data_IF_493689155647
#
_entry.id   IF_493689155647
#
_cell.length_a   1.000
_cell.length_b   1.000
_cell.length_c   1.000
_cell.angle_alpha   90.00
_cell.angle_beta   90.00
_cell.angle_gamma   90.00
#
_symmetry.space_group_name_H-M   'P 1'
#
loop_
_entity.id
_entity.type
_entity.pdbx_description
1 polymer ?
#
# COMPACT_ATOMS: atom_id res chain seq x y z
N UNK A 1 3.63 14.68 3.74
CA UNK A 1 4.09 13.08 4.44
C UNK A 1 4.74 12.68 2.81
N UNK A 2 5.90 12.49 3.33
CA UNK A 2 6.63 11.29 2.03
C UNK A 2 6.62 10.01 1.90
N UNK A 3 6.68 9.37 0.72
CA UNK A 3 6.48 8.27 0.23
C UNK A 3 7.14 7.39 1.06
N UNK A 4 8.62 7.74 1.55
CA UNK A 4 9.81 7.22 2.50
C UNK A 4 9.05 6.70 4.00
N UNK A 5 8.29 7.71 4.45
CA UNK A 5 7.56 7.12 5.94
C UNK A 5 6.84 6.27 5.60
N UNK A 6 6.59 5.68 4.63
CA UNK A 6 5.74 4.55 4.39
C UNK A 6 6.35 3.12 4.87
N UNK A 7 7.68 3.62 4.03
CA UNK A 7 8.77 2.57 3.77
C UNK A 7 9.84 2.29 5.07
N UNK A 8 9.63 2.35 5.86
CA UNK A 8 10.32 2.42 7.25
C UNK A 8 10.72 0.58 7.23
N UNK A 9 11.94 0.80 7.11
CA UNK A 9 12.37 -0.88 6.87
C UNK A 9 12.26 -1.40 8.63
N UNK A 10 11.95 -3.02 8.39
CA UNK A 10 11.10 -3.86 10.11
C UNK A 10 9.96 -3.17 10.39
N UNK A 11 8.79 -2.12 9.98
CA UNK A 11 7.77 -1.87 10.30
C UNK A 11 7.12 -2.00 9.40
N UNK A 12 5.68 -1.97 9.59
CA UNK A 12 4.23 -2.00 9.33
C UNK A 12 3.26 -0.62 9.20
N UNK A 13 3.12 -0.68 7.62
CA UNK A 13 2.36 0.54 7.43
C UNK A 13 1.14 0.44 6.46
N UNK A 14 -0.20 0.36 7.22
CA UNK A 14 -1.50 -0.07 6.75
C UNK A 14 -1.57 1.46 5.79
N UNK A 15 -1.99 0.95 4.15
CA UNK A 15 -2.91 2.33 3.63
C UNK A 15 -4.21 1.65 3.85
N UNK A 16 -5.17 2.72 4.36
CA UNK A 16 -6.58 2.71 4.16
C UNK A 16 -7.18 3.56 3.85
N UNK A 17 -8.82 2.89 3.29
CA UNK A 17 -9.53 4.58 2.62
C UNK A 17 -10.82 3.13 1.74
N UNK A 18 -11.84 4.30 1.09
CA UNK A 18 -12.97 3.07 0.41
C UNK A 18 -12.13 2.89 -0.94
N UNK A 19 -13.18 2.67 -1.83
CA UNK A 19 -12.73 2.28 -3.27
C UNK A 19 -12.36 3.40 -3.92
N UNK A 20 -11.69 3.58 -4.56
CA UNK A 20 -11.09 4.64 -5.84
C UNK A 20 -11.25 5.88 -4.85
N UNK A 21 -10.04 5.74 -3.85
CA UNK A 21 -9.27 6.79 -2.94
C UNK A 21 -8.20 6.83 -3.21
N UNK A 22 -7.78 6.23 -4.10
CA UNK A 22 -5.62 6.31 -4.35
C UNK A 22 -5.09 5.63 -3.79
N UNK A 23 -5.20 4.32 -3.05
CA UNK A 23 -4.71 3.67 -1.96
C UNK A 23 -3.74 2.58 -2.98
N UNK A 24 -4.19 2.39 -3.97
CA UNK A 24 -3.59 1.61 -5.30
C UNK A 24 -2.45 2.38 -6.17
N UNK A 25 -2.42 3.64 -6.28
CA UNK A 25 -1.76 4.87 -6.59
C UNK A 25 -0.68 5.00 -5.93
N UNK A 26 -1.03 5.69 -4.39
CA UNK A 26 0.10 5.13 -3.47
C UNK A 26 0.78 4.16 -3.08
N UNK A 27 0.37 3.17 -3.52
CA UNK A 27 1.37 1.96 -3.75
C UNK A 27 2.26 1.80 -4.75
N UNK A 28 1.69 2.07 -5.47
CA UNK A 28 2.47 2.27 -7.39
C UNK A 28 3.72 3.34 -6.78
N UNK A 29 3.52 4.22 -5.83
CA UNK A 29 4.52 5.21 -5.45
C UNK A 29 5.28 4.57 -4.30
N UNK A 30 5.22 3.62 -3.84
CA UNK A 30 5.91 3.25 -3.03
C UNK A 30 6.94 2.11 -3.69
N UNK A 31 6.20 1.24 -4.47
CA UNK A 31 6.91 0.17 -5.77
C UNK A 31 8.14 0.88 -5.81
N UNK A 32 7.76 2.32 -6.86
CA UNK A 32 8.02 2.97 -7.98
C UNK A 32 9.58 3.73 -6.48
N UNK A 33 9.20 3.98 -5.76
CA UNK A 33 10.53 4.62 -4.70
C UNK A 33 11.28 3.54 -4.26
N UNK A 34 11.08 2.37 -4.07
CA UNK A 34 11.94 1.40 -3.56
C UNK A 34 12.94 0.89 -4.84
N UNK A 35 12.32 0.92 -6.05
CA UNK A 35 12.94 0.55 -7.58
C UNK A 35 14.16 1.69 -7.35
N UNK A 36 13.54 2.85 -7.00
CA UNK A 36 14.51 3.69 -7.62
C UNK A 36 15.98 3.92 -6.63
N UNK A 37 15.27 3.15 -5.21
CA UNK A 37 16.51 3.14 -4.11
C UNK A 37 17.45 1.91 -4.77
N UNK A 38 17.04 1.39 -5.96
CA UNK A 38 17.85 -0.26 -5.85
C UNK A 38 17.14 -1.24 -5.35
N UNK A 39 16.26 -1.26 -4.67
CA UNK A 39 15.96 -2.22 -3.77
C UNK A 39 14.96 -3.42 -5.23
N UNK A 40 14.63 -4.05 -4.71
CA UNK A 40 13.51 -5.15 -5.01
C UNK A 40 12.15 -5.52 -4.20
N UNK A 41 11.15 -5.32 -4.43
CA UNK A 41 9.74 -5.42 -3.93
C UNK A 41 8.93 -6.57 -4.28
N UNK A 42 8.35 -7.11 -3.25
CA UNK A 42 7.31 -8.31 -3.71
C UNK A 42 5.93 -7.72 -3.48
N UNK A 43 5.23 -7.60 -4.72
CA UNK A 43 3.37 -7.12 -4.37
C UNK A 43 2.56 -8.43 -4.53
N UNK A 44 2.19 -8.96 -3.25
CA UNK A 44 1.36 -9.62 -2.81
C UNK A 44 -0.10 -9.38 -3.31
N UNK A 45 -0.62 -10.12 -4.40
CA UNK A 45 -2.02 -9.09 -4.96
C UNK A 45 -3.63 -10.17 -4.42
N UNK A 46 -4.31 -9.70 -3.66
CA UNK A 46 -5.17 -11.05 -3.40
C UNK A 46 -6.41 -11.16 -4.13
N UNK A 47 -6.58 -10.39 -5.01
CA UNK A 47 -7.79 -9.86 -5.94
C UNK A 47 -7.18 -10.14 -7.05
N UNK A 48 -6.28 -10.17 -7.56
CA UNK A 48 -5.65 -10.41 -8.84
C UNK A 48 -5.73 -8.94 -9.72
N UNK A 49 -6.38 -7.80 -9.02
CA UNK A 49 -6.31 -6.48 -9.33
C UNK A 49 -5.52 -5.16 -9.75
N UNK A 50 -4.51 -5.91 -9.28
CA UNK A 50 -2.92 -5.01 -10.13
C UNK A 50 -2.92 -4.94 -11.42
N UNK A 51 -2.79 -3.71 -12.34
CA UNK A 51 -2.65 -3.80 -13.47
C UNK A 51 -1.21 -3.21 -13.51
N UNK A 52 -0.35 -3.96 -14.48
CA UNK A 52 1.05 -3.98 -14.62
C UNK A 52 1.11 -2.54 -15.17
N UNK A 53 0.41 -2.20 -16.41
CA UNK A 53 0.71 -1.28 -17.08
C UNK A 53 0.07 -0.04 -17.04
N UNK A 54 -0.75 -0.06 -15.78
CA UNK A 54 -0.53 1.54 -15.29
C UNK A 54 0.13 1.73 -14.37
N UNK A 55 0.85 0.63 -13.56
CA UNK A 55 2.00 0.45 -12.71
C UNK A 55 3.30 1.37 -13.42
N UNK A 56 3.25 0.86 -15.14
CA UNK A 56 4.86 1.09 -15.45
C UNK A 56 4.15 2.37 -15.75
N UNK A 57 3.19 3.05 -16.43
CA UNK A 57 3.18 4.47 -16.99
C UNK A 57 3.18 5.53 -15.39
N UNK A 58 3.18 4.61 -14.26
CA UNK A 58 3.50 5.41 -13.06
C UNK A 58 4.89 5.76 -12.64
N UNK A 59 6.03 4.60 -13.45
CA UNK A 59 7.58 5.09 -13.38
C UNK A 59 7.64 3.74 -12.00
N UNK A 60 6.90 2.71 -12.05
CA UNK A 60 7.20 1.22 -11.71
C UNK A 60 8.42 0.50 -12.07
N UNK A 61 9.22 0.20 -12.15
CA UNK A 61 10.27 -0.71 -12.99
C UNK A 61 9.31 -2.06 -12.57
N UNK A 62 8.81 -2.91 -13.23
CA UNK A 62 8.69 -4.13 -13.34
C UNK A 62 9.67 -5.25 -13.01
N UNK A 63 10.94 -5.48 -13.61
CA UNK A 63 11.60 -5.72 -13.27
C UNK A 63 11.79 -6.09 -12.26
N UNK A 64 12.06 -5.25 -11.09
CA UNK A 64 12.21 -5.52 -9.69
C UNK A 64 11.40 -5.67 -8.52
N UNK A 65 9.91 -5.93 -9.39
CA UNK A 65 9.04 -6.61 -8.65
C UNK A 65 8.74 -7.92 -8.88
N UNK A 66 8.50 -8.68 -7.60
CA UNK A 66 7.78 -9.67 -7.98
C UNK A 66 6.06 -10.12 -7.67
N UNK A 67 5.70 -10.40 -8.34
CA UNK A 67 4.17 -10.39 -8.53
C UNK A 67 3.41 -11.44 -7.65
N UNK A 68 2.92 -11.57 -6.93
CA UNK A 68 2.72 -13.02 -5.94
C UNK A 68 0.74 -12.92 -6.66
N UNK A 69 0.21 -14.13 -7.19
CA UNK A 69 -1.02 -13.73 -7.74
C UNK A 69 -1.63 -14.77 -6.47
N UNK A 70 -2.94 -14.36 -5.92
CA UNK A 70 -3.49 -15.27 -4.93
C UNK A 70 -4.88 -15.67 -5.78
N UNK A 71 -5.69 -15.36 -6.26
CA UNK A 71 -6.42 -15.50 -6.95
C UNK A 71 -8.29 -15.41 -5.89
N UNK A 72 -7.97 -14.90 -5.32
CA UNK A 72 -9.16 -14.25 -3.95
C UNK A 72 -8.58 -14.52 -3.05
N UNK A 73 -7.69 -15.90 -2.67
CA UNK A 73 -7.20 -16.48 -1.88
C UNK A 73 -6.75 -15.50 -0.71
N UNK A 74 -7.45 -15.13 0.04
CA UNK A 74 -6.65 -14.32 1.53
C UNK A 74 -5.50 -15.09 2.37
N UNK A 75 -6.09 -16.11 2.58
CA UNK A 75 -5.29 -17.06 3.88
C UNK A 75 -3.93 -17.25 2.78
N UNK A 76 -4.08 -17.37 1.23
CA UNK A 76 -2.80 -17.80 0.78
C UNK A 76 -1.81 -16.15 0.42
N UNK A 77 -2.73 -15.20 0.29
CA UNK A 77 -1.51 -14.05 0.62
C UNK A 77 -1.04 -13.55 1.77
N UNK A 78 -1.55 -13.93 3.04
CA UNK A 78 -1.30 -13.76 4.27
C UNK A 78 -0.25 -14.84 4.54
N UNK A 79 -0.22 -15.85 3.78
CA UNK A 79 0.68 -16.58 4.05
C UNK A 79 2.08 -16.18 3.63
N UNK A 80 1.94 -16.03 2.50
CA UNK A 80 2.46 -15.23 1.41
C UNK A 80 3.49 -14.28 1.84
N UNK A 81 2.88 -13.48 2.68
CA UNK A 81 3.34 -12.16 3.55
C UNK A 81 4.03 -12.68 4.37
N UNK A 82 3.74 -13.85 5.39
CA UNK A 82 4.60 -13.92 6.57
C UNK A 82 5.84 -14.74 5.90
N UNK A 83 5.83 -15.10 4.67
CA UNK A 83 7.11 -16.29 4.21
C UNK A 83 7.95 -14.81 3.43
N UNK A 84 7.39 -14.50 3.23
CA UNK A 84 8.78 -13.00 2.03
C UNK A 84 8.81 -11.68 2.46
N UNK A 85 8.30 -11.64 4.09
CA UNK A 85 8.84 -10.45 4.66
C UNK A 85 9.86 -11.33 5.47
N UNK A 86 10.44 -12.43 5.78
CA UNK A 86 11.62 -13.46 6.15
C UNK A 86 12.20 -13.80 5.18
N UNK A 87 12.28 -13.40 3.78
CA UNK A 87 13.18 -13.77 3.11
C UNK A 87 14.59 -12.29 2.82
N UNK A 88 15.28 -12.77 2.95
CA UNK A 88 16.55 -11.19 2.75
C UNK A 88 16.19 -11.15 1.05
N UNK A 89 16.23 -9.71 0.70
CA UNK A 89 16.50 -9.27 -0.56
C UNK A 89 15.71 -8.75 -1.11
N UNK A 90 14.02 -8.45 -0.42
CA UNK A 90 13.44 -7.39 -0.09
C UNK A 90 13.16 -6.39 0.31
N UNK A 91 13.40 -5.10 0.04
CA UNK A 91 13.08 -4.25 0.54
C UNK A 91 11.92 -3.52 0.95
N UNK A 92 11.00 -4.25 0.43
CA UNK A 92 9.30 -3.85 0.82
C UNK A 92 8.64 -5.16 0.35
N UNK A 93 7.63 -5.62 1.07
CA UNK A 93 6.94 -6.43 1.02
C UNK A 93 5.04 -5.85 0.80
N UNK A 94 4.76 -6.05 -0.32
CA UNK A 94 3.62 -4.80 -0.07
C UNK A 94 2.21 -5.93 -0.24
N UNK A 95 1.26 -6.15 0.41
CA UNK A 95 0.24 -6.96 0.25
C UNK A 95 -1.44 -6.10 0.26
N UNK A 96 -1.95 -6.30 -1.03
CA UNK A 96 -2.91 -5.76 -1.18
C UNK A 96 -3.87 -6.64 -0.87
N UNK A 97 -4.75 -6.87 0.05
CA UNK A 97 -5.49 -7.97 0.74
C UNK A 97 -7.05 -7.49 -0.30
N UNK A 98 -7.20 -6.35 -1.17
CA UNK A 98 -8.25 -6.68 -1.68
C UNK A 98 -9.36 -5.46 -1.23
N UNK A 99 -10.75 -5.66 -1.27
CA UNK A 99 -12.11 -5.39 -0.79
C UNK A 99 -12.79 -6.20 0.21
N UNK A 100 -12.46 -7.09 0.47
CA UNK A 100 -13.02 -7.99 1.26
C UNK A 100 -12.03 -8.26 2.33
N UNK A 101 -11.41 -7.64 3.26
CA UNK A 101 -10.19 -7.76 3.81
C UNK A 101 -10.23 -8.98 4.69
N UNK A 102 -9.70 -9.78 5.61
CA UNK A 102 -9.69 -10.86 6.14
C UNK A 102 -9.87 -10.68 7.73
N UNK A 103 -10.30 -11.28 8.17
CA UNK A 103 -10.16 -11.00 10.27
C UNK A 103 -8.69 -11.57 10.28
N UNK A 104 -8.25 -10.75 10.65
CA UNK A 104 -6.60 -10.93 11.73
C UNK A 104 -6.53 -10.62 13.12
N UNK A 105 -6.41 -12.10 13.60
CA UNK A 105 -6.98 -11.73 15.31
C UNK A 105 -5.10 -11.00 15.53
N UNK A 106 -5.12 -10.45 17.05
CA UNK A 106 -4.33 -10.22 17.65
C UNK A 106 -3.01 -10.33 17.56
N UNK A 107 -3.03 -11.97 17.80
CA UNK A 107 -1.91 -12.58 17.87
C UNK A 107 -1.34 -12.86 16.57
N UNK A 108 -2.51 -13.01 15.54
CA UNK A 108 -1.44 -13.05 14.09
C UNK A 108 -0.79 -12.08 13.18
N UNK A 109 -1.23 -10.52 14.01
CA UNK A 109 -0.92 -9.01 13.89
C UNK A 109 0.71 -9.20 14.22
N UNK A 110 0.40 -9.52 15.29
CA UNK A 110 1.96 -8.96 16.48
C UNK A 110 3.03 -10.32 15.54
N UNK A 111 2.69 -11.45 15.17
CA UNK A 111 3.71 -12.50 14.69
C UNK A 111 3.87 -11.92 13.47
N UNK A 112 3.04 -11.38 12.61
CA UNK A 112 3.51 -10.66 11.34
C UNK A 112 4.67 -9.68 10.96
N UNK A 113 4.68 -8.75 12.61
CA UNK A 113 5.04 -7.73 12.69
C UNK A 113 6.65 -7.95 13.27
N UNK A 114 6.57 -9.19 14.43
CA UNK A 114 7.75 -9.39 14.40
C UNK A 114 8.70 -10.11 13.74
N UNK A 115 7.95 -10.70 12.90
CA UNK A 115 8.11 -11.34 11.56
C UNK A 115 9.12 -10.37 9.97
N UNK A 116 8.77 -9.38 10.18
CA UNK A 116 8.59 -8.32 9.77
C UNK A 116 9.95 -7.28 10.39
N UNK A 117 9.92 -6.87 11.60
CA UNK A 117 10.67 -6.64 12.60
C UNK A 117 12.16 -7.18 12.21
N UNK A 118 12.14 -8.82 12.27
CA UNK A 118 13.04 -9.56 12.37
C UNK A 118 13.70 -9.94 10.46
N UNK A 119 12.90 -9.99 9.60
CA UNK A 119 13.34 -9.63 8.28
C UNK A 119 13.47 -9.01 7.97
N UNK A 120 13.46 -7.91 8.30
CA UNK A 120 14.48 -6.25 7.97
C UNK A 120 13.42 -5.37 6.36
N UNK A 121 12.62 -6.20 6.17
CA UNK A 121 11.64 -5.50 4.91
C UNK A 121 10.60 -4.72 5.47
N UNK A 122 10.35 -3.96 4.46
CA UNK A 122 9.07 -2.80 5.24
C UNK A 122 7.97 -3.39 4.88
N UNK A 123 7.15 -3.28 5.52
CA UNK A 123 5.56 -4.29 5.11
C UNK A 123 4.33 -2.78 4.74
N UNK A 124 4.01 -3.01 3.52
CA UNK A 124 2.82 -2.35 3.25
C UNK A 124 1.49 -2.93 2.94
N UNK A 125 0.52 -2.90 4.06
CA UNK A 125 -0.78 -3.40 3.64
C UNK A 125 -1.69 -2.32 3.44
N UNK A 126 -2.46 -2.65 2.31
CA UNK A 126 -3.36 -2.04 1.83
C UNK A 126 -4.89 -2.55 2.05
N UNK A 127 -5.65 -1.77 1.75
CA UNK A 127 -6.71 -2.51 2.44
C UNK A 127 -7.95 -1.56 2.47
N UNK A 128 -9.49 -1.37 2.24
CA UNK A 128 -10.29 -0.81 2.50
C UNK A 128 -10.79 -0.36 4.00
N UNK A 129 -10.19 -1.06 5.22
CA UNK A 129 -10.46 -0.21 6.42
C UNK A 129 -9.08 -1.37 7.12
N UNK A 130 -8.98 -0.48 8.40
CA UNK A 130 -8.03 -1.13 9.30
C UNK A 130 -7.76 -3.04 9.41
N UNK A 131 -6.70 -3.54 9.11
CA UNK A 131 -7.00 -5.28 9.22
C UNK A 131 -5.84 -5.25 10.35
N UNK A 132 -4.43 -5.12 10.55
CA UNK A 132 -4.03 -5.36 11.80
C UNK A 132 -3.77 -4.84 13.41
N UNK A 133 -4.54 -3.12 13.00
CA UNK A 133 -4.63 -2.75 14.45
C UNK A 133 -3.54 -2.23 14.90
N UNK A 134 -3.74 -2.81 16.41
CA UNK A 134 -2.23 -2.80 17.10
C UNK A 134 -1.00 -3.11 16.66
N UNK A 135 -1.09 -4.10 15.69
CA UNK A 135 0.13 -4.33 15.08
C UNK A 135 0.76 -3.65 13.80
N UNK A 136 0.11 -2.58 13.50
CA UNK A 136 0.70 -1.48 12.56
C UNK A 136 1.24 -0.51 13.28
N UNK A 137 2.50 -0.50 12.40
CA UNK A 137 3.20 0.72 13.41
C UNK A 137 2.79 2.33 12.95
N UNK A 138 2.37 2.63 11.78
CA UNK A 138 1.74 3.57 10.68
C UNK A 138 0.41 3.17 10.09
N UNK A 139 -0.20 3.56 10.16
CA UNK A 139 -1.54 3.44 9.82
C UNK A 139 -2.13 4.99 8.37
N UNK A 140 -2.22 5.30 7.38
CA UNK A 140 -2.35 6.46 6.76
C UNK A 140 -3.94 5.80 6.32
N UNK A 141 -4.48 6.68 6.07
CA UNK A 141 -5.91 6.63 5.12
C UNK A 141 -5.66 7.59 4.04
N UNK A 142 -6.75 7.21 2.78
CA UNK A 142 -6.52 8.00 1.36
C UNK A 142 -8.15 8.42 1.40
N UNK A 143 -8.24 9.62 0.84
CA UNK A 143 -9.64 9.91 0.24
C UNK A 143 -9.91 10.47 -0.68
N UNK A 144 -10.35 10.15 -1.37
CA UNK A 144 -10.61 10.95 -2.64
C UNK A 144 -11.34 12.22 -2.57
N UNK A 145 -10.21 13.44 -3.57
CA UNK A 145 -10.81 14.83 -3.03
C UNK A 145 -11.87 15.40 -4.04
N UNK A 146 -10.65 15.18 -5.46
CA UNK A 146 -11.66 15.64 -6.60
C UNK A 146 -11.17 14.91 -7.47
N UNK A 147 -12.03 14.85 -8.82
CA UNK A 147 -12.04 14.66 -10.07
C UNK A 147 -12.08 15.04 -10.76
N UNK A 148 -10.80 15.16 -12.13
CA UNK A 148 -10.51 16.13 -13.16
C UNK A 148 -10.94 15.22 -14.17
N UNK A 149 -12.05 15.70 -14.73
CA UNK A 149 -12.44 14.90 -16.43
C UNK A 149 -12.36 15.90 -17.28
N UNK A 150 -12.10 15.55 -18.67
CA UNK A 150 -11.61 15.98 -19.60
C UNK A 150 -12.69 15.74 -21.21
N UNK A 151 -12.77 16.50 -22.04
CA UNK A 151 -13.72 16.28 -23.28
C UNK A 151 -14.14 17.34 -23.06
N UNK A 152 -15.52 17.74 -24.18
CA UNK A 152 -16.22 18.59 -24.36
C UNK A 152 -17.42 18.67 -23.01
N UNK A 153 -17.46 20.40 -22.88
CA UNK A 153 -17.30 21.45 -21.99
C UNK A 153 -19.10 20.60 -20.78
N UNK A 154 -20.02 20.45 -21.38
CA UNK A 154 -20.68 20.01 -21.55
C UNK A 154 -21.42 18.22 -21.32
N UNK A 155 -20.04 17.64 -21.47
CA UNK A 155 -20.15 16.19 -21.37
C UNK A 155 -18.80 15.78 -21.51
N UNK A 156 -17.99 15.86 -20.88
CA UNK A 156 -17.09 15.05 -20.17
C UNK A 156 -17.24 13.88 -20.26
N UNK A 157 -15.90 12.69 -20.94
CA UNK A 157 -16.23 11.94 -20.79
C UNK A 157 -15.05 10.94 -20.68
N UNK A 158 -13.97 11.24 -20.14
CA UNK A 158 -12.79 10.99 -20.33
C UNK A 158 -12.39 10.78 -18.52
N UNK A 159 -11.93 10.35 -17.62
CA UNK A 159 -11.47 10.90 -16.50
C UNK A 159 -10.04 11.30 -17.20
N UNK A 160 -9.67 12.65 -16.76
CA UNK A 160 -8.55 13.54 -16.91
C UNK A 160 -7.10 12.92 -15.28
N UNK A 161 -7.94 13.35 -14.30
CA UNK A 161 -6.92 12.90 -13.00
C UNK A 161 -7.93 12.81 -12.13
N UNK A 162 -7.71 12.39 -10.74
CA UNK A 162 -8.06 12.22 -9.19
C UNK A 162 -7.22 13.04 -8.31
N UNK A 163 -7.64 13.80 -7.70
CA UNK A 163 -7.01 13.97 -6.48
C UNK A 163 -7.29 13.05 -5.05
N UNK A 164 -6.32 12.84 -4.70
CA UNK A 164 -6.24 11.96 -2.97
C UNK A 164 -5.74 12.98 -2.15
N UNK A 165 -6.72 12.47 -1.22
CA UNK A 165 -5.78 13.04 0.50
C UNK A 165 -5.18 12.17 1.24
N UNK A 166 -4.14 12.29 1.65
CA UNK A 166 -3.52 10.95 2.57
C UNK A 166 -3.29 11.95 3.65
N UNK A 167 -3.87 11.16 4.91
CA UNK A 167 -4.23 11.89 6.39
C UNK A 167 -3.29 10.63 7.34
N UNK A 168 -2.45 10.67 8.39
CA UNK A 168 -2.00 9.65 9.14
C UNK A 168 -3.24 9.65 10.16
N UNK A 169 -3.82 8.41 10.65
CA UNK A 169 -4.67 8.15 11.20
C UNK A 169 -3.77 7.38 12.68
N UNK A 170 -2.62 7.16 12.46
CA UNK A 170 -1.83 6.25 13.92
C UNK A 170 -0.63 6.26 13.44
N UNK A 171 0.56 6.52 14.37
CA UNK A 171 1.82 6.56 14.18
C UNK A 171 2.44 6.22 15.64
N UNK A 172 2.78 5.11 15.69
CA UNK A 172 3.72 4.60 17.11
C UNK A 172 5.23 5.28 17.42
N UNK A 173 4.92 5.82 18.22
CA UNK A 173 6.22 6.45 19.40
C UNK A 173 6.55 8.05 18.69
N UNK A 174 5.12 9.07 18.35
CA UNK A 174 5.86 10.27 18.12
C UNK A 174 3.86 10.99 18.40
N UNK A 175 3.45 12.42 19.46
CA UNK A 175 2.83 12.60 19.87
C UNK A 175 2.17 13.30 18.47
N UNK A 176 0.76 13.06 18.55
CA UNK A 176 -0.03 13.38 17.56
C UNK A 176 -0.21 14.93 17.12
N UNK A 177 0.69 15.38 16.67
CA UNK A 177 1.08 16.85 15.97
C UNK A 177 0.27 16.66 14.42
N UNK A 178 -1.07 16.99 14.25
CA UNK A 178 -1.36 17.60 12.60
C UNK A 178 -1.45 16.76 11.61
N UNK A 179 -2.92 16.34 11.34
CA UNK A 179 -3.33 15.97 10.11
C UNK A 179 -3.07 17.03 8.99
N UNK A 180 -2.44 16.70 8.23
CA UNK A 180 -1.38 17.19 7.12
C UNK A 180 -2.41 16.63 5.81
N UNK A 181 -3.12 17.80 5.29
CA UNK A 181 -3.67 17.52 4.14
C UNK A 181 -2.78 17.33 2.77
N UNK A 182 -2.48 16.28 2.10
CA UNK A 182 -1.76 16.23 1.07
C UNK A 182 -2.24 16.06 0.33
N UNK A 183 -2.50 17.20 -1.59
CA UNK A 183 -2.89 17.13 -2.58
C UNK A 183 -2.50 15.98 -3.42
N UNK A 184 -2.41 15.06 -4.05
CA UNK A 184 -1.51 14.46 -4.72
C UNK A 184 -2.41 14.25 -6.60
N UNK A 185 -1.29 14.92 -7.25
CA UNK A 185 -1.70 14.49 -8.77
C UNK A 185 -0.99 13.50 -9.23
N UNK A 186 -2.29 12.57 -9.83
CA UNK A 186 -1.30 11.15 -10.57
C UNK A 186 -1.30 11.43 -12.03
#
# INVERSE_FOLDING_TARGET
>A
MTVDQLLRQGAVTEIVGPLCSGRTSLLAACLREVARAGGAAALIDADDAFDPVSAARAGVDLSRVLWVRCGGRRDAALRAADLLVRCPGFALVALDVGESPPRISLAQAFRLRLAVRRGGAALVVVARRRVLGAGATLVVETRRRGLAWAGPRLTPTRLAGAETAVSVLRRQGAEAQGGGVMAWSA
#
